data_IF_123325872290
#
_entry.id   IF_123325872290
#
_cell.length_a   1.000
_cell.length_b   1.000
_cell.length_c   1.000
_cell.angle_alpha   90.00
_cell.angle_beta   90.00
_cell.angle_gamma   90.00
#
_symmetry.space_group_name_H-M   'P 1'
#
loop_
_entity.id
_entity.type
_entity.pdbx_description
1 polymer ?
#
# COMPACT_ATOMS: atom_id res chain seq x y z
N UNK A 1 49.58 52.05 12.83
CA UNK A 1 49.00 53.07 12.93
C UNK A 1 47.85 51.63 13.99
N UNK A 2 47.90 51.50 14.89
CA UNK A 2 47.46 51.61 16.07
C UNK A 2 45.93 51.12 15.63
N UNK A 3 45.32 50.27 16.45
CA UNK A 3 45.00 49.42 17.87
C UNK A 3 45.12 48.93 18.45
N UNK A 4 45.46 47.31 19.21
CA UNK A 4 44.87 45.97 20.26
C UNK A 4 43.28 46.86 20.68
N UNK A 5 42.89 46.27 21.43
CA UNK A 5 42.70 45.55 22.40
C UNK A 5 41.78 44.66 22.75
N UNK A 6 42.47 43.48 23.49
CA UNK A 6 41.96 42.64 23.88
C UNK A 6 41.17 42.71 25.53
N UNK A 7 40.00 42.12 25.83
CA UNK A 7 39.18 41.79 26.91
C UNK A 7 38.66 40.51 27.13
N UNK A 8 39.25 39.78 28.00
CA UNK A 8 39.27 38.58 28.50
C UNK A 8 37.84 39.16 29.76
N UNK A 9 36.80 37.95 29.66
CA UNK A 9 36.22 38.31 30.88
C UNK A 9 34.98 36.58 30.97
N UNK A 10 35.89 35.09 31.90
CA UNK A 10 35.21 34.50 32.17
C UNK A 10 35.01 34.79 33.52
N UNK A 11 34.07 34.09 34.48
CA UNK A 11 32.79 33.22 34.57
C UNK A 11 32.12 33.30 34.93
N UNK A 12 30.57 32.73 34.98
CA UNK A 12 29.79 32.53 35.80
C UNK A 12 29.10 30.92 35.28
N UNK A 13 29.51 29.87 36.27
CA UNK A 13 28.78 28.51 35.91
C UNK A 13 27.67 28.66 36.94
N UNK A 14 25.98 28.83 36.68
CA UNK A 14 25.01 28.69 37.28
C UNK A 14 24.57 26.66 37.02
N UNK A 15 25.07 25.92 37.95
CA UNK A 15 24.58 24.89 37.63
C UNK A 15 23.13 24.98 38.04
N UNK A 16 21.94 24.90 36.95
CA UNK A 16 20.82 24.75 37.40
C UNK A 16 20.36 23.39 37.31
N UNK A 17 20.24 22.20 38.16
CA UNK A 17 19.36 20.92 37.63
C UNK A 17 18.30 21.21 37.79
N UNK A 18 17.47 20.77 36.32
CA UNK A 18 15.71 21.08 36.64
C UNK A 18 15.69 19.74 36.57
N UNK A 19 15.11 18.84 37.21
CA UNK A 19 14.25 17.95 37.29
C UNK A 19 13.70 17.78 36.16
N UNK A 20 13.87 17.28 34.83
CA UNK A 20 12.95 16.94 33.88
C UNK A 20 12.21 16.14 34.19
N UNK A 21 10.70 15.79 35.05
CA UNK A 21 10.11 14.86 35.07
C UNK A 21 9.54 14.70 33.71
N UNK A 22 10.24 13.77 33.07
CA UNK A 22 9.97 12.99 32.04
C UNK A 22 8.52 12.37 32.03
N UNK A 23 7.10 13.16 31.78
CA UNK A 23 5.98 12.47 32.19
C UNK A 23 5.88 12.33 30.65
N UNK A 24 6.07 10.82 30.30
CA UNK A 24 5.64 10.13 29.21
C UNK A 24 4.01 10.00 28.70
N UNK A 25 3.38 11.12 28.74
CA UNK A 25 2.26 11.56 27.65
C UNK A 25 2.00 10.55 26.66
N UNK A 26 1.81 9.53 26.95
CA UNK A 26 0.94 8.39 25.93
C UNK A 26 0.62 9.14 24.91
N UNK A 27 0.67 9.29 23.76
CA UNK A 27 -0.18 9.88 22.90
C UNK A 27 -1.49 8.85 22.49
N UNK A 28 -2.52 9.17 22.24
CA UNK A 28 -3.42 8.01 21.77
C UNK A 28 -3.01 7.84 20.92
N UNK A 29 -2.94 6.52 20.63
CA UNK A 29 -2.89 5.71 19.62
C UNK A 29 -4.19 5.65 19.12
N UNK A 30 -4.00 6.71 17.60
CA UNK A 30 -5.12 6.70 17.04
C UNK A 30 -4.63 5.46 16.10
N UNK A 31 -5.61 4.61 16.45
CA UNK A 31 -6.29 3.18 15.55
C UNK A 31 -6.77 4.13 14.24
N UNK A 32 -6.30 3.67 13.52
CA UNK A 32 -7.51 4.18 11.93
C UNK A 32 -9.00 3.49 12.43
N UNK A 33 -9.87 4.82 12.15
CA UNK A 33 -11.17 3.90 12.77
C UNK A 33 -11.25 3.15 10.76
N UNK A 34 -11.01 1.88 11.25
CA UNK A 34 -11.84 1.56 10.30
C UNK A 34 -13.46 1.66 10.62
N UNK A 35 -13.99 2.57 8.93
CA UNK A 35 -15.02 3.13 9.13
C UNK A 35 -15.60 1.48 8.71
N UNK A 36 -17.15 1.19 8.91
CA UNK A 36 -17.88 0.40 7.95
C UNK A 36 -17.96 0.35 6.49
N UNK A 37 -17.99 -0.80 5.87
CA UNK A 37 -17.43 -0.64 4.62
C UNK A 37 -18.24 0.67 4.14
N UNK A 38 -17.71 1.44 4.10
CA UNK A 38 -17.78 2.98 3.16
C UNK A 38 -18.67 2.09 1.65
N UNK A 39 -19.67 2.34 1.62
CA UNK A 39 -20.55 1.83 0.37
C UNK A 39 -19.39 2.62 -0.78
N UNK A 40 -18.76 1.64 -1.34
CA UNK A 40 -18.22 1.85 -2.75
C UNK A 40 -18.34 3.05 -3.28
N UNK A 41 -17.64 3.88 -3.12
CA UNK A 41 -18.47 5.37 -3.89
C UNK A 41 -17.31 6.83 -3.61
N UNK A 42 -15.93 6.05 -3.12
CA UNK A 42 -14.71 6.37 -4.59
C UNK A 42 -15.23 5.65 -5.24
N UNK A 43 -15.92 4.82 -5.86
CA UNK A 43 -15.96 4.56 -7.47
C UNK A 43 -14.65 5.84 -8.02
N UNK A 44 -13.75 4.79 -7.86
CA UNK A 44 -12.62 5.04 -9.07
C UNK A 44 -13.23 5.16 -10.31
N UNK A 45 -14.25 6.40 -10.82
CA UNK A 45 -15.09 5.79 -11.97
C UNK A 45 -13.51 5.80 -13.14
N UNK A 46 -13.29 4.63 -13.36
CA UNK A 46 -12.26 3.92 -14.23
C UNK A 46 -13.15 5.03 -15.82
N UNK A 47 -12.58 6.02 -15.67
CA UNK A 47 -13.09 6.95 -17.25
C UNK A 47 -11.60 6.09 -17.67
N UNK A 48 -11.29 5.00 -18.35
CA UNK A 48 -11.09 4.16 -19.26
C UNK A 48 -11.77 4.85 -20.54
N UNK A 49 -10.43 5.99 -20.95
CA UNK A 49 -11.06 6.75 -22.03
C UNK A 49 -9.87 5.71 -23.39
N UNK A 50 -10.70 4.47 -23.72
CA UNK A 50 -10.13 3.89 -24.26
C UNK A 50 -10.73 3.98 -25.96
N UNK A 51 -11.03 5.14 -26.05
CA UNK A 51 -11.35 6.41 -27.27
C UNK A 51 -11.46 5.26 -28.28
N UNK A 52 -10.14 4.65 -28.32
CA UNK A 52 -9.57 4.15 -30.04
C UNK A 52 -9.11 2.95 -29.45
N UNK A 53 -10.54 1.78 -29.82
CA UNK A 53 -10.30 0.77 -29.84
C UNK A 53 -9.81 0.25 -31.23
N UNK A 54 -10.48 0.79 -32.44
CA UNK A 54 -10.11 0.43 -33.81
C UNK A 54 -9.64 1.50 -34.78
N UNK A 55 -9.02 1.10 -35.62
CA UNK A 55 -8.64 2.41 -36.35
C UNK A 55 -9.34 3.47 -37.01
N UNK A 56 -11.09 2.81 -37.22
CA UNK A 56 -12.30 4.10 -37.28
C UNK A 56 -12.26 4.79 -36.25
N UNK A 57 -11.93 4.93 -34.94
CA UNK A 57 -12.43 5.63 -34.08
C UNK A 57 -10.94 6.97 -34.70
N UNK A 58 -9.89 6.90 -35.13
CA UNK A 58 -9.39 7.90 -35.33
C UNK A 58 -9.98 9.20 -36.02
N UNK A 59 -9.98 10.28 -35.54
CA UNK A 59 -10.76 11.35 -36.24
C UNK A 59 -10.21 11.95 -37.90
N UNK A 60 -8.94 11.47 -37.98
CA UNK A 60 -8.44 11.80 -39.40
C UNK A 60 -8.45 10.91 -40.23
N UNK A 61 -8.12 10.79 -41.61
CA UNK A 61 -7.62 9.67 -42.47
C UNK A 61 -6.13 9.56 -42.56
N UNK A 62 -5.76 10.72 -42.39
CA UNK A 62 -3.96 10.85 -41.96
C UNK A 62 -3.86 9.71 -40.44
N UNK A 63 -4.64 10.22 -39.45
CA UNK A 63 -4.43 9.04 -37.65
C UNK A 63 -4.79 7.83 -38.20
N UNK A 64 -5.79 7.69 -39.35
CA UNK A 64 -6.28 5.84 -39.49
C UNK A 64 -5.19 5.06 -40.29
N UNK A 65 -4.63 6.21 -41.26
CA UNK A 65 -3.62 5.60 -42.27
C UNK A 65 -2.00 5.69 -41.54
N UNK A 66 -2.15 5.99 -40.86
CA UNK A 66 -1.18 6.15 -39.62
C UNK A 66 -0.80 5.27 -38.43
N UNK A 67 -1.89 4.94 -37.89
CA UNK A 67 -2.23 3.48 -37.15
C UNK A 67 -2.11 1.98 -38.29
N UNK A 68 -2.15 2.17 -39.40
CA UNK A 68 -2.73 1.44 -39.89
C UNK A 68 -1.16 0.87 -40.56
N UNK A 69 -0.28 2.20 -40.74
CA UNK A 69 1.35 1.74 -40.98
C UNK A 69 2.09 1.53 -39.70
N UNK A 70 1.47 2.07 -38.62
CA UNK A 70 2.32 1.93 -36.64
C UNK A 70 2.34 0.24 -36.89
N UNK A 71 1.06 -0.79 -37.48
CA UNK A 71 0.28 -1.72 -37.04
C UNK A 71 1.10 -2.61 -37.61
N UNK A 72 1.05 -2.24 -39.52
CA UNK A 72 1.98 -3.25 -40.10
C UNK A 72 3.56 -2.92 -40.36
N UNK A 73 4.18 -2.15 -38.77
CA UNK A 73 5.70 -2.44 -38.30
C UNK A 73 6.58 -1.13 -39.43
N UNK A 74 5.10 -0.06 -40.02
CA UNK A 74 5.66 0.76 -41.08
C UNK A 74 6.70 1.65 -40.14
N UNK A 75 7.25 2.79 -40.56
CA UNK A 75 7.40 4.29 -39.84
C UNK A 75 7.04 4.77 -39.90
N UNK A 76 6.45 5.56 -38.42
CA UNK A 76 5.44 6.86 -38.57
C UNK A 76 6.38 7.77 -37.69
N UNK A 77 5.46 9.30 -38.44
CA UNK A 77 6.59 10.01 -37.63
C UNK A 77 6.30 10.04 -36.40
N UNK A 78 7.43 11.01 -35.24
CA UNK A 78 7.15 11.98 -34.60
C UNK A 78 5.61 12.25 -33.33
N UNK A 79 5.50 13.23 -34.58
CA UNK A 79 4.07 13.81 -34.27
C UNK A 79 2.86 13.42 -34.80
N UNK A 80 3.22 12.44 -35.57
CA UNK A 80 2.21 11.08 -35.65
C UNK A 80 1.77 9.98 -34.55
N UNK A 81 2.69 9.74 -33.83
CA UNK A 81 2.39 8.59 -32.90
C UNK A 81 2.24 9.96 -32.01
N UNK A 82 2.85 10.47 -31.50
CA UNK A 82 2.56 11.84 -30.13
C UNK A 82 0.95 11.88 -30.67
N UNK A 83 0.13 12.13 -31.49
CA UNK A 83 -1.17 12.06 -32.09
C UNK A 83 -1.95 11.07 -31.76
N UNK A 84 -1.68 9.93 -32.00
CA UNK A 84 -1.85 8.70 -31.98
C UNK A 84 -2.34 8.80 -30.59
N UNK A 85 -0.85 8.56 -29.86
CA UNK A 85 -1.02 8.42 -28.04
C UNK A 85 -1.66 9.47 -27.37
N UNK A 86 -2.04 10.80 -27.87
CA UNK A 86 -2.67 11.62 -27.05
C UNK A 86 -4.43 11.58 -27.26
N UNK A 87 -4.54 10.83 -28.61
CA UNK A 87 -5.88 10.46 -28.25
C UNK A 87 -6.27 8.84 -27.85
N UNK A 88 -5.13 8.45 -26.87
CA UNK A 88 -5.83 7.20 -26.36
C UNK A 88 -5.20 5.64 -26.68
N UNK A 89 -4.32 5.89 -28.50
CA UNK A 89 -3.95 4.75 -28.74
C UNK A 89 -2.91 4.06 -27.63
N UNK A 90 -3.35 3.00 -27.00
CA UNK A 90 -1.73 2.47 -25.99
C UNK A 90 -0.61 1.97 -26.67
N UNK A 91 -1.02 1.43 -28.05
CA UNK A 91 0.30 1.50 -28.90
C UNK A 91 1.22 1.90 -28.82
N UNK A 92 0.72 3.00 -29.84
CA UNK A 92 1.31 4.50 -29.74
C UNK A 92 2.07 4.66 -28.70
N UNK A 93 1.55 5.19 -27.12
CA UNK A 93 1.72 5.25 -26.11
C UNK A 93 3.24 4.57 -25.56
N UNK A 94 2.60 3.49 -26.04
CA UNK A 94 4.16 2.75 -25.67
C UNK A 94 5.08 2.83 -26.57
N UNK A 95 5.31 2.84 -27.75
CA UNK A 95 6.07 2.70 -28.90
C UNK A 95 6.64 4.54 -28.48
N UNK A 96 5.99 5.34 -28.34
CA UNK A 96 6.28 6.91 -28.23
C UNK A 96 7.55 6.64 -26.64
N UNK A 97 6.83 6.12 -25.64
CA UNK A 97 7.64 5.95 -24.25
C UNK A 97 8.66 5.15 -24.66
N UNK A 98 9.43 4.15 -25.27
CA UNK A 98 10.30 3.57 -25.87
C UNK A 98 10.99 4.30 -26.51
N UNK A 99 11.15 5.09 -27.60
CA UNK A 99 11.42 6.34 -27.92
C UNK A 99 12.26 7.44 -27.23
N UNK A 100 11.10 7.88 -26.30
CA UNK A 100 11.36 8.57 -25.33
C UNK A 100 12.81 8.18 -24.46
N UNK A 101 12.69 7.35 -23.97
CA UNK A 101 13.58 6.54 -23.02
C UNK A 101 14.66 6.18 -24.46
N UNK A 102 14.79 5.77 -25.30
CA UNK A 102 15.92 5.69 -26.28
C UNK A 102 16.89 7.19 -26.46
N UNK A 103 15.66 7.75 -26.24
CA UNK A 103 16.47 9.18 -26.54
C UNK A 103 18.19 9.32 -25.51
N UNK A 104 17.56 8.53 -23.70
CA UNK A 104 18.69 8.75 -23.13
C UNK A 104 19.21 10.27 -22.39
N UNK A 105 17.65 10.84 -22.39
CA UNK A 105 17.37 12.05 -21.65
C UNK A 105 16.90 11.98 -20.58
N UNK A 106 16.98 12.32 -19.30
CA UNK A 106 16.46 12.09 -17.89
C UNK A 106 15.42 13.10 -17.52
N UNK A 107 15.57 14.32 -18.42
CA UNK A 107 14.67 15.35 -18.40
C UNK A 107 13.14 14.53 -18.90
N UNK A 108 13.37 14.11 -19.71
CA UNK A 108 12.06 13.21 -20.75
C UNK A 108 11.62 12.02 -20.01
N UNK A 109 11.85 11.63 -19.16
CA UNK A 109 12.07 9.91 -18.70
C UNK A 109 10.31 10.53 -17.87
N UNK A 110 9.66 11.60 -17.36
CA UNK A 110 8.65 11.73 -16.77
C UNK A 110 7.46 11.85 -17.42
N UNK A 111 7.52 12.09 -19.17
CA UNK A 111 6.85 12.03 -20.31
C UNK A 111 6.82 10.64 -20.88
N UNK A 112 8.01 9.82 -20.70
CA UNK A 112 7.80 8.19 -20.85
C UNK A 112 6.69 7.37 -20.01
N UNK A 113 7.26 8.10 -18.82
CA UNK A 113 6.10 7.58 -17.54
C UNK A 113 4.45 7.91 -17.65
N UNK A 114 4.52 9.18 -17.88
CA UNK A 114 3.17 8.90 -18.50
C UNK A 114 2.67 8.29 -19.70
N UNK A 115 3.31 8.44 -20.72
CA UNK A 115 2.67 7.61 -21.54
C UNK A 115 3.22 5.46 -21.54
N UNK A 116 3.66 5.01 -20.71
CA UNK A 116 3.51 3.80 -19.96
C UNK A 116 2.53 3.46 -19.25
N UNK A 117 2.16 4.96 -18.42
CA UNK A 117 1.05 5.27 -17.52
C UNK A 117 -0.25 4.43 -18.51
N UNK A 118 -0.35 5.69 -19.88
CA UNK A 118 -1.53 5.67 -20.70
C UNK A 118 -1.38 4.17 -21.38
N UNK A 119 -0.17 3.97 -21.81
CA UNK A 119 -0.44 2.25 -22.90
C UNK A 119 -0.69 1.12 -21.59
N UNK A 120 -0.74 1.21 -20.35
CA UNK A 120 -1.08 0.18 -19.35
C UNK A 120 -2.74 0.14 -18.90
N UNK A 121 -3.28 1.48 -18.84
CA UNK A 121 -4.87 1.52 -18.92
C UNK A 121 -5.63 1.06 -20.10
N UNK A 122 -4.98 0.97 -21.26
CA UNK A 122 -5.12 0.07 -22.30
C UNK A 122 -5.09 -1.42 -22.51
N UNK A 123 -5.24 -1.85 -21.25
CA UNK A 123 -4.62 -3.42 -21.13
C UNK A 123 -3.39 -3.98 -21.76
N UNK A 124 -2.58 -3.15 -21.40
CA UNK A 124 -0.72 -3.58 -22.13
C UNK A 124 -0.07 -3.48 -20.60
N UNK A 125 -0.87 -4.43 -19.61
CA UNK A 125 0.86 -4.89 -19.13
C UNK A 125 1.69 -4.85 -18.51
N UNK A 126 2.93 -5.21 -19.91
CA UNK A 126 4.09 -5.14 -19.66
C UNK A 126 4.89 -3.81 -19.94
N UNK A 127 3.27 -2.65 -20.13
CA UNK A 127 3.93 -0.94 -19.86
C UNK A 127 3.98 -0.67 -18.56
N UNK A 128 3.62 -1.44 -17.65
CA UNK A 128 3.70 -1.90 -15.96
C UNK A 128 5.39 -1.69 -15.56
N UNK A 129 6.06 -2.40 -15.80
CA UNK A 129 7.44 -2.54 -15.36
C UNK A 129 8.14 -1.32 -15.98
N UNK A 130 8.39 -0.72 -17.05
CA UNK A 130 8.92 0.30 -17.35
C UNK A 130 8.58 2.00 -16.52
N UNK A 131 7.11 1.64 -16.69
CA UNK A 131 6.86 3.01 -15.69
C UNK A 131 7.56 2.88 -14.54
N UNK A 132 7.04 1.28 -13.64
CA UNK A 132 8.00 1.22 -11.96
C UNK A 132 9.15 1.62 -12.34
N UNK A 133 9.85 0.95 -13.26
CA UNK A 133 11.20 1.40 -13.41
C UNK A 133 11.45 2.95 -13.01
N UNK A 134 10.99 3.61 -14.23
CA UNK A 134 10.61 5.27 -14.38
C UNK A 134 10.99 5.83 -12.77
N UNK A 135 9.33 5.55 -11.93
CA UNK A 135 9.48 5.73 -10.75
C UNK A 135 10.31 5.54 -9.49
N UNK A 136 10.69 4.37 -10.02
CA UNK A 136 12.06 4.38 -8.87
C UNK A 136 13.17 4.74 -8.83
N UNK A 137 13.45 5.70 -9.92
CA UNK A 137 14.51 6.78 -9.81
C UNK A 137 14.33 7.67 -9.35
N UNK A 138 15.73 8.01 -8.39
CA UNK A 138 15.79 9.46 -7.58
C UNK A 138 16.06 9.92 -8.17
N UNK A 139 16.44 10.18 -9.66
CA UNK A 139 17.36 11.55 -10.37
C UNK A 139 16.22 11.83 -11.91
N UNK A 140 14.78 11.21 -11.53
CA UNK A 140 14.00 12.10 -12.22
C UNK A 140 13.25 12.94 -11.91
N UNK A 141 12.95 14.26 -12.37
CA UNK A 141 12.43 14.95 -11.67
C UNK A 141 10.58 14.47 -12.62
N UNK A 142 9.66 14.96 -11.29
CA UNK A 142 8.25 14.69 -11.83
C UNK A 142 7.31 15.38 -11.51
N UNK A 143 6.89 16.42 -12.37
CA UNK A 143 5.75 17.33 -11.58
C UNK A 143 5.05 16.93 -10.81
N UNK A 144 4.34 17.55 -9.32
CA UNK A 144 2.95 17.41 -8.50
C UNK A 144 2.23 16.70 -9.25
N UNK A 145 1.59 17.00 -10.02
CA UNK A 145 0.30 17.16 -10.98
C UNK A 145 0.45 16.06 -11.80
N UNK A 146 1.18 15.74 -12.63
CA UNK A 146 2.18 14.41 -13.37
C UNK A 146 2.24 13.01 -12.10
N UNK A 147 2.89 13.40 -11.13
CA UNK A 147 3.11 12.17 -10.03
C UNK A 147 1.61 11.62 -9.57
N UNK A 148 0.31 12.88 -8.95
CA UNK A 148 -0.78 12.76 -8.71
C UNK A 148 -1.37 11.62 -9.75
N UNK A 149 -1.33 12.06 -11.03
CA UNK A 149 -1.58 11.28 -12.35
C UNK A 149 -0.85 9.84 -12.27
N UNK A 150 -0.16 9.37 -12.36
CA UNK A 150 0.89 8.27 -12.37
C UNK A 150 0.19 7.46 -10.90
N UNK A 151 0.21 7.93 -9.54
CA UNK A 151 0.05 7.40 -8.21
C UNK A 151 -1.47 6.78 -8.35
N UNK A 152 -2.87 7.69 -9.07
CA UNK A 152 -4.08 7.10 -9.38
C UNK A 152 -3.80 5.76 -10.91
N UNK A 153 -3.02 6.19 -11.72
CA UNK A 153 -2.70 4.57 -12.74
C UNK A 153 -2.60 3.82 -11.94
N UNK A 154 -1.03 3.65 -10.87
CA UNK A 154 -0.55 2.42 -10.58
C UNK A 154 -2.12 1.51 -9.73
N UNK A 155 -2.74 2.76 -9.05
CA UNK A 155 -3.71 2.60 -8.08
C UNK A 155 -5.07 1.52 -9.00
N UNK A 156 -5.53 2.34 -9.83
CA UNK A 156 -6.49 1.80 -10.55
C UNK A 156 -5.60 0.60 -11.62
N UNK A 157 -4.87 0.35 -11.83
CA UNK A 157 -4.08 -1.33 -12.58
C UNK A 157 -4.39 -1.84 -11.26
N UNK A 158 -3.93 -1.59 -10.40
CA UNK A 158 -3.79 -2.84 -9.26
C UNK A 158 -5.27 -3.23 -8.72
N UNK A 159 -6.26 -2.49 -8.63
CA UNK A 159 -7.67 -3.17 -8.50
C UNK A 159 -7.80 -3.29 -9.02
N UNK A 160 -7.77 -3.54 -10.53
CA UNK A 160 -7.74 -4.18 -11.74
C UNK A 160 -7.28 -5.53 -11.85
N UNK A 161 -6.29 -6.07 -10.86
CA UNK A 161 -5.39 -7.27 -10.55
C UNK A 161 -4.20 -7.58 -11.13
N UNK A 162 -3.33 -6.11 -11.33
CA UNK A 162 -2.04 -5.81 -11.78
C UNK A 162 -1.41 -5.99 -10.49
N UNK A 163 -0.65 -7.47 -10.37
CA UNK A 163 0.28 -7.59 -8.78
C UNK A 163 1.69 -6.40 -8.84
N UNK A 164 2.25 -6.52 -9.92
CA UNK A 164 3.04 -5.40 -10.31
C UNK A 164 2.88 -4.12 -9.70
N UNK A 165 1.79 -3.84 -10.37
CA UNK A 165 1.13 -2.09 -10.51
C UNK A 165 0.72 -2.16 -8.17
N UNK A 166 0.42 -3.52 -8.06
CA UNK A 166 -0.41 -3.55 -6.55
C UNK A 166 1.11 -3.51 -5.36
N UNK A 167 1.77 -4.14 -6.01
CA UNK A 167 3.39 -4.14 -5.07
C UNK A 167 3.99 -3.09 -4.96
N UNK A 168 4.29 -2.58 -6.15
CA UNK A 168 4.90 -1.03 -6.39
C UNK A 168 4.42 -0.09 -5.96
N UNK A 169 2.70 -0.22 -5.90
CA UNK A 169 2.29 1.27 -5.40
C UNK A 169 2.55 0.77 -3.31
N UNK A 170 2.12 0.00 -2.73
CA UNK A 170 2.44 -0.48 -1.62
C UNK A 170 3.89 0.07 -1.42
N UNK A 171 5.14 -0.38 -1.87
CA UNK A 171 6.74 -0.05 -2.06
C UNK A 171 6.72 1.21 -1.92
N UNK A 172 5.84 2.54 -3.06
CA UNK A 172 6.27 3.64 -3.02
C UNK A 172 5.67 4.13 -1.99
N UNK A 173 4.49 3.78 -1.33
CA UNK A 173 3.91 4.48 0.01
C UNK A 173 5.07 4.66 1.11
N UNK A 174 5.43 2.74 1.07
CA UNK A 174 6.09 2.19 2.58
C UNK A 174 7.15 3.25 2.45
N UNK A 175 8.48 3.36 0.79
CA UNK A 175 9.79 3.75 0.90
C UNK A 175 9.29 5.46 1.11
N UNK A 176 8.55 6.06 0.62
CA UNK A 176 7.92 7.37 0.57
C UNK A 176 8.36 8.30 -0.78
N UNK A 177 8.73 7.13 -1.98
CA UNK A 177 9.51 7.80 -2.98
C UNK A 177 8.55 6.99 -3.93
N UNK A 178 8.07 7.85 -5.02
CA UNK A 178 8.40 8.78 -5.49
C UNK A 178 6.72 9.82 -4.60
N UNK A 179 6.20 9.73 -4.40
CA UNK A 179 4.83 9.79 -3.84
C UNK A 179 4.97 10.11 -2.46
N UNK A 180 6.38 10.42 -1.60
CA UNK A 180 5.92 11.03 -0.22
C UNK A 180 5.71 9.12 0.62
N UNK A 181 6.31 10.05 1.98
CA UNK A 181 5.69 8.26 3.28
C UNK A 181 4.19 8.02 3.53
N UNK A 182 3.66 7.50 3.13
CA UNK A 182 2.18 7.26 3.88
C UNK A 182 1.70 5.89 4.14
N UNK A 183 2.49 5.41 5.41
CA UNK A 183 1.93 3.93 5.90
C UNK A 183 0.85 3.96 5.55
N UNK A 184 -0.36 4.86 6.48
CA UNK A 184 -1.78 4.66 6.64
C UNK A 184 -2.22 4.40 5.44
N UNK A 185 -1.98 5.46 4.50
CA UNK A 185 -2.58 5.19 2.72
C UNK A 185 -1.76 3.36 2.33
N UNK A 186 -0.75 3.06 2.38
CA UNK A 186 -0.41 2.03 1.72
C UNK A 186 -0.94 0.65 2.71
N UNK A 187 -1.43 0.94 4.30
CA UNK A 187 -2.14 0.00 5.07
C UNK A 187 -3.95 0.14 4.08
N UNK A 188 -4.19 1.54 4.12
CA UNK A 188 -5.65 1.34 3.47
C UNK A 188 -6.32 0.90 2.10
N UNK A 189 -4.75 1.26 1.35
CA UNK A 189 -5.03 0.55 0.13
C UNK A 189 -4.52 -1.12 -0.14
N UNK A 190 -3.56 -1.44 1.02
CA UNK A 190 -3.77 -2.82 1.03
C UNK A 190 -5.20 -3.78 1.68
N UNK A 191 -5.62 -2.74 2.70
CA UNK A 191 -7.51 -3.12 2.94
C UNK A 191 -8.33 -3.49 1.60
N UNK A 192 -8.55 -2.37 0.42
CA UNK A 192 -9.02 -1.80 -0.42
C UNK A 192 -8.77 -3.63 -1.40
N UNK A 193 -7.44 -3.60 -1.43
CA UNK A 193 -6.79 -4.97 -2.35
C UNK A 193 -7.74 -6.13 -1.37
N UNK A 194 -7.19 -6.41 -0.24
CA UNK A 194 -8.41 -7.66 0.04
C UNK A 194 -9.75 -7.67 0.19
N UNK A 195 -10.46 -6.62 0.14
CA UNK A 195 -11.51 -6.46 -0.06
C UNK A 195 -12.07 -7.06 -1.41
N UNK A 196 -11.50 -6.54 -2.68
CA UNK A 196 -11.59 -6.89 -3.98
C UNK A 196 -11.44 -8.29 -4.11
N UNK A 197 -11.33 -9.26 -3.02
CA UNK A 197 -11.33 -10.43 -3.18
C UNK A 197 -9.79 -11.25 -3.40
N UNK A 198 -8.29 -10.02 -3.32
CA UNK A 198 -7.29 -10.20 -3.24
C UNK A 198 -7.04 -11.40 -2.13
N UNK A 199 -6.66 -12.76 -1.69
CA UNK A 199 -6.54 -13.22 -0.97
C UNK A 199 -5.14 -13.54 -0.28
N UNK A 200 -4.24 -12.95 -1.04
CA UNK A 200 -2.96 -12.39 -0.91
C UNK A 200 -2.37 -11.76 0.00
N UNK A 201 -3.21 -10.06 -0.33
CA UNK A 201 -2.85 -9.22 0.11
C UNK A 201 -4.05 -9.19 1.74
N UNK A 202 -4.58 -9.98 1.89
CA UNK A 202 -5.48 -10.19 2.87
C UNK A 202 -4.68 -11.09 3.91
N UNK A 203 -3.65 -12.33 3.62
CA UNK A 203 -2.76 -12.97 4.25
C UNK A 203 -1.92 -12.02 4.75
N UNK A 204 -1.34 -11.80 4.01
CA UNK A 204 -0.14 -10.71 4.32
C UNK A 204 -0.37 -9.77 5.32
N UNK A 205 -1.66 -9.06 5.25
CA UNK A 205 -2.04 -8.28 6.58
C UNK A 205 -2.09 -9.05 7.84
N UNK A 206 -2.52 -10.19 7.65
CA UNK A 206 -2.73 -10.73 9.17
C UNK A 206 -1.06 -11.18 9.46
N UNK A 207 -0.45 -11.70 8.85
CA UNK A 207 1.02 -12.25 8.99
C UNK A 207 1.75 -10.81 9.70
N UNK A 208 1.57 -9.86 9.12
CA UNK A 208 2.20 -8.53 9.34
C UNK A 208 1.79 -8.02 10.78
N UNK A 209 0.12 -8.49 11.30
CA UNK A 209 -0.11 -8.08 12.34
C UNK A 209 0.27 -9.29 13.52
N UNK A 210 0.00 -10.32 13.42
CA UNK A 210 0.80 -11.29 14.05
C UNK A 210 2.07 -11.36 14.01
N UNK A 211 2.66 -11.14 13.61
CA UNK A 211 4.19 -10.55 13.80
C UNK A 211 4.77 -9.71 14.27
N UNK A 212 3.90 -8.85 14.82
CA UNK A 212 4.12 -7.44 15.25
C UNK A 212 4.95 -6.32 14.90
N UNK A 213 4.63 -6.86 13.03
CA UNK A 213 5.42 -5.80 12.02
C UNK A 213 4.68 -5.06 11.33
N UNK A 214 3.72 -4.91 11.62
CA UNK A 214 2.61 -3.53 11.30
C UNK A 214 3.28 -2.78 11.60
N UNK A 215 3.53 -1.66 10.50
CA UNK A 215 4.11 -0.22 10.24
C UNK A 215 2.63 0.18 11.30
N UNK A 216 1.54 0.00 10.95
CA UNK A 216 0.26 0.45 11.42
C UNK A 216 -0.51 -0.70 12.25
N UNK A 217 -0.69 -0.53 13.45
CA UNK A 217 -1.23 -1.76 14.10
C UNK A 217 -2.66 -2.11 13.29
N UNK A 218 -2.89 -3.16 13.45
CA UNK A 218 -4.35 -3.54 13.06
C UNK A 218 -5.20 -4.40 14.33
N UNK A 219 -6.32 -4.19 14.60
CA UNK A 219 -6.86 -4.49 15.73
C UNK A 219 -8.01 -5.98 15.41
N UNK A 220 -7.97 -6.34 16.07
CA UNK A 220 -8.50 -8.04 16.76
C UNK A 220 -9.49 -8.52 15.80
N UNK A 221 -10.47 -7.35 15.66
CA UNK A 221 -11.84 -7.70 14.63
C UNK A 221 -11.42 -7.43 12.94
N UNK A 222 -10.72 -6.61 12.84
CA UNK A 222 -9.99 -6.48 11.53
C UNK A 222 -8.94 -7.46 10.91
N UNK A 223 -8.50 -8.20 11.94
CA UNK A 223 -7.39 -9.33 11.46
C UNK A 223 -8.48 -10.41 11.21
N UNK A 224 -9.57 -11.13 12.24
CA UNK A 224 -10.67 -11.59 11.84
C UNK A 224 -11.65 -11.47 10.93
N UNK A 225 -11.83 -10.33 10.25
CA UNK A 225 -12.59 -10.25 8.47
C UNK A 225 -11.54 -10.45 7.87
N UNK A 226 -10.25 -9.80 7.76
CA UNK A 226 -9.11 -10.42 6.90
C UNK A 226 -8.80 -11.92 6.82
N UNK A 227 -8.71 -12.97 7.93
CA UNK A 227 -9.15 -14.38 7.90
C UNK A 227 -10.55 -14.77 7.06
N UNK A 228 -11.24 -14.13 7.26
CA UNK A 228 -12.95 -14.37 6.83
C UNK A 228 -12.33 -14.45 4.87
N UNK A 229 -11.90 -13.50 4.34
CA UNK A 229 -11.82 -13.47 3.49
C UNK A 229 -10.90 -14.14 2.78
N UNK A 230 -9.74 -14.50 3.38
CA UNK A 230 -9.07 -15.41 2.84
C UNK A 230 -9.41 -16.94 2.88
N UNK A 231 -10.21 -17.43 4.17
CA UNK A 231 -10.93 -18.33 4.07
C UNK A 231 -12.01 -18.84 2.81
N UNK A 232 -12.23 -17.60 2.16
CA UNK A 232 -13.16 -17.59 1.20
C UNK A 232 -12.44 -17.83 0.21
N UNK A 233 -11.17 -18.07 0.12
CA UNK A 233 -10.20 -17.76 -1.14
C UNK A 233 -10.36 -19.19 -1.52
N UNK A 234 -10.39 -19.34 -3.60
CA UNK A 234 -10.09 -20.72 -3.84
C UNK A 234 -8.71 -21.10 -4.18
N UNK A 235 -7.85 -20.59 -3.14
CA UNK A 235 -6.54 -21.73 -2.35
C UNK A 235 -6.61 -21.96 -1.39
N UNK A 236 -6.24 -23.59 -1.50
CA UNK A 236 -6.76 -24.44 -0.55
C UNK A 236 -5.41 -23.99 0.68
N UNK A 237 -4.20 -23.80 0.44
CA UNK A 237 -3.19 -23.54 1.13
C UNK A 237 -3.12 -22.03 2.07
N UNK A 238 -3.82 -21.29 1.39
CA UNK A 238 -4.16 -19.87 2.10
C UNK A 238 -5.77 -20.14 3.12
N UNK A 239 -6.64 -21.01 2.52
CA UNK A 239 -7.96 -21.10 2.91
C UNK A 239 -7.44 -22.01 4.59
N UNK A 240 -6.33 -23.30 4.57
CA UNK A 240 -6.05 -24.16 5.61
C UNK A 240 -5.54 -23.02 6.23
N UNK A 241 -4.26 -22.22 6.13
CA UNK A 241 -3.37 -21.73 6.60
C UNK A 241 -4.28 -20.76 7.44
N UNK A 242 -5.28 -20.00 7.02
CA UNK A 242 -6.51 -19.10 7.88
C UNK A 242 -7.14 -19.95 8.75
N UNK A 243 -7.82 -20.88 8.54
CA UNK A 243 -8.54 -21.81 9.28
C UNK A 243 -7.63 -22.21 10.82
N UNK A 244 -6.14 -22.14 10.48
CA UNK A 244 -5.26 -22.63 11.72
C UNK A 244 -5.15 -21.96 12.18
N UNK A 245 -4.20 -20.25 11.48
CA UNK A 245 -4.38 -19.00 12.17
C UNK A 245 -5.73 -19.06 13.56
N UNK A 246 -6.68 -18.84 13.08
CA UNK A 246 -7.65 -18.72 13.66
C UNK A 246 -8.12 -19.86 14.96
N UNK A 247 -7.82 -20.92 15.00
CA UNK A 247 -7.86 -21.77 16.26
C UNK A 247 -6.78 -21.59 17.00
N UNK A 248 -5.59 -21.38 16.34
CA UNK A 248 -4.55 -20.83 17.15
C UNK A 248 -4.86 -19.58 18.11
N UNK A 249 -5.30 -18.71 17.52
CA UNK A 249 -6.24 -17.15 18.43
C UNK A 249 -7.44 -17.60 19.24
N UNK A 250 -8.18 -18.36 18.52
CA UNK A 250 -9.37 -19.01 19.75
C UNK A 250 -8.59 -19.90 20.92
N UNK A 251 -7.79 -20.23 20.97
CA UNK A 251 -6.61 -20.84 22.22
C UNK A 251 -6.52 -20.31 22.96
N UNK A 252 -5.67 -19.05 22.39
CA UNK A 252 -4.72 -18.20 23.04
C UNK A 252 -6.04 -17.09 23.67
N UNK A 253 -7.19 -16.40 23.22
CA UNK A 253 -8.01 -15.82 23.73
C UNK A 253 -9.06 -16.90 24.90
N UNK A 254 -9.04 -17.98 24.72
CA UNK A 254 -9.46 -18.84 26.06
C UNK A 254 -8.50 -19.13 27.25
N UNK A 255 -7.32 -19.06 26.63
CA UNK A 255 -6.64 -19.15 27.74
C UNK A 255 -6.19 -17.90 28.50
N UNK A 256 -6.54 -16.52 28.24
CA UNK A 256 -6.32 -15.33 28.71
C UNK A 256 -7.77 -15.09 29.52
N UNK A 257 -8.79 -16.07 29.19
CA UNK A 257 -9.93 -15.72 30.65
C UNK A 257 -9.62 -16.01 31.88
N UNK A 258 -9.98 -15.04 32.45
CA UNK A 258 -10.09 -14.67 34.11
C UNK A 258 -10.55 -16.22 34.90
N UNK A 259 -9.69 -17.52 35.61
CA UNK A 259 -9.76 -18.30 36.23
C UNK A 259 -10.93 -17.70 37.22
N UNK A 260 -11.87 -18.15 37.43
CA UNK A 260 -12.73 -17.75 38.23
C UNK A 260 -12.31 -17.84 39.27
N UNK A 261 -12.71 -17.18 40.49
CA UNK A 261 -12.08 -17.51 41.75
C UNK A 261 -12.92 -18.50 42.22
N UNK A 262 -11.95 -19.78 42.22
CA UNK A 262 -12.74 -21.08 43.71
C UNK A 262 -13.64 -20.71 44.19
N UNK A 263 -14.80 -20.57 44.93
CA UNK A 263 -15.55 -20.41 45.59
C UNK A 263 -15.42 -21.26 47.14
N UNK A 264 -14.96 -20.09 48.27
CA UNK A 264 -14.54 -20.28 49.38
C UNK A 264 -15.22 -21.30 49.66
N UNK A 265 -14.78 -22.97 50.05
CA UNK A 265 -14.59 -23.55 51.39
C UNK A 265 -15.83 -23.60 51.96
N UNK A 266 -16.29 -25.07 51.34
CA UNK A 266 -17.05 -25.88 52.03
C UNK A 266 -16.58 -26.77 52.69
N UNK A 267 -16.28 -26.60 53.81
CA UNK A 267 -15.88 -26.90 54.81
C UNK A 267 -16.48 -28.52 54.82
N UNK A 268 -15.44 -30.04 55.31
CA UNK A 268 -16.30 -31.02 55.07
C UNK A 268 -16.62 -30.67 56.57
N UNK A 269 -17.81 -30.93 57.02
CA UNK A 269 -18.12 -31.56 58.54
C UNK A 269 -17.77 -32.58 59.35
N UNK A 270 -16.89 -31.94 60.42
CA UNK A 270 -16.20 -33.31 60.69
C UNK A 270 -16.75 -34.39 61.06
N UNK A 271 -16.37 -35.78 61.40
CA UNK A 271 -17.04 -36.91 61.26
C UNK A 271 -17.00 -36.68 62.99
N UNK A 272 -18.07 -37.09 64.04
CA UNK A 272 -18.38 -37.32 65.07
C UNK A 272 -16.89 -38.15 65.66
N UNK A 273 -16.24 -38.05 66.74
CA UNK A 273 -15.49 -38.76 67.50
C UNK A 273 -16.03 -40.34 67.92
N UNK A 274 -15.49 -41.29 67.57
CA UNK A 274 -15.94 -42.82 68.41
C UNK A 274 -15.09 -42.78 70.04
N UNK A 275 -15.90 -42.89 70.44
CA UNK A 275 -15.97 -43.01 72.17
C UNK A 275 -15.25 -44.26 72.18
N UNK A 276 -13.56 -44.31 73.28
CA UNK A 276 -13.35 -45.36 73.39
C UNK A 276 -14.02 -46.02 74.75
N UNK A 277 -13.93 -47.28 74.14
CA UNK A 277 -14.45 -48.45 75.09
C UNK A 277 -13.29 -49.01 76.17
N UNK A 278 -12.75 -48.78 77.51
CA UNK A 278 -11.98 -49.04 78.25
C UNK A 278 -12.27 -50.90 79.10
N UNK A 279 -11.01 -51.70 78.80
CA UNK A 279 -10.97 -52.68 79.47
C UNK A 279 -12.30 -53.77 80.04
#
# INVERSE_FOLDING_TARGET
>A
MSSSHTVRSRPVVALALGLIASGAMAAPVVTPAWTEPRALASAVTLVFDNRITETRDLPTAELQQARRRMIAGEQISWDQMRALADLGDGLAAFRLAERIVALNDPTLLGDAAFYYANSAYTNRDYAVGPLVRILQRRDVEISPRRLEHLENALRALALNGDEKAAKALTDFYMSGHPFGRQPEKALEFRLDLAQSGNADAAMALVLEALSGRAQVPLDDEQVQRLLGIVEASDDLGLRTTALNLRRMRGLETASAAPVEPEPPGVRPLARPAEEAVPQ
#
